data_IF_457345891551
#
_entry.id   IF_457345891551
#
_cell.length_a   1.000
_cell.length_b   1.000
_cell.length_c   1.000
_cell.angle_alpha   90.00
_cell.angle_beta   90.00
_cell.angle_gamma   90.00
#
_symmetry.space_group_name_H-M   'P 1'
#
loop_
_entity.id
_entity.type
_entity.pdbx_description
1 polymer ?
#
# COMPACT_ATOMS: atom_id res chain seq x y z
N UNK A 1 3.54 -18.87 21.93
CA UNK A 1 2.07 -18.18 22.47
C UNK A 1 1.68 -17.37 23.74
N UNK A 2 0.96 -16.53 23.22
CA UNK A 2 0.76 -15.36 24.19
C UNK A 2 0.27 -16.14 25.49
N UNK A 3 0.23 -16.08 26.70
CA UNK A 3 -1.04 -16.61 27.59
C UNK A 3 -1.56 -15.24 27.99
N UNK A 4 -3.36 -15.57 28.35
CA UNK A 4 -3.66 -14.47 28.94
C UNK A 4 -3.33 -13.63 29.88
N UNK A 5 -2.54 -14.64 30.75
CA UNK A 5 -2.07 -14.03 31.93
C UNK A 5 -0.88 -12.86 32.19
N UNK A 6 -0.32 -12.63 30.33
CA UNK A 6 0.98 -12.10 30.55
C UNK A 6 0.04 -10.03 30.15
N UNK A 7 -1.60 -10.23 29.56
CA UNK A 7 -1.80 -9.29 29.57
C UNK A 7 -2.48 -8.43 30.86
N UNK A 8 -2.00 -7.23 30.75
CA UNK A 8 -2.11 -6.46 31.98
C UNK A 8 -3.34 -5.25 31.61
N UNK A 9 -4.84 -6.21 31.86
CA UNK A 9 -5.46 -4.68 32.31
C UNK A 9 -5.22 -3.43 33.07
N UNK A 10 -5.93 -2.24 32.34
CA UNK A 10 -5.56 -1.30 33.27
C UNK A 10 -7.10 -1.43 34.27
N UNK A 11 -6.18 -0.29 35.31
CA UNK A 11 -7.67 0.40 36.44
C UNK A 11 -9.12 -0.48 36.37
N UNK A 12 -9.51 -0.10 34.91
CA UNK A 12 -10.83 -0.07 34.47
C UNK A 12 -11.21 -1.36 33.88
N UNK A 13 -10.18 -2.77 33.55
CA UNK A 13 -10.17 -4.09 32.85
C UNK A 13 -10.19 -4.07 31.76
N UNK A 14 -9.97 -2.77 31.29
CA UNK A 14 -9.50 -2.39 29.83
C UNK A 14 -8.05 -2.83 29.44
N UNK A 15 -8.14 -3.02 28.24
CA UNK A 15 -6.80 -2.71 27.60
C UNK A 15 -6.90 -2.11 25.86
N UNK A 16 -5.82 -1.36 25.66
CA UNK A 16 -6.08 -0.43 23.96
C UNK A 16 -5.81 -1.61 23.04
N UNK A 17 -6.52 -1.24 22.07
CA UNK A 17 -6.23 -2.36 20.93
C UNK A 17 -6.07 -1.34 19.89
N UNK A 18 -5.08 -1.57 19.10
CA UNK A 18 -4.67 -0.91 17.95
C UNK A 18 -4.95 -1.81 16.89
N UNK A 19 -5.95 -1.69 15.97
CA UNK A 19 -6.36 -2.26 14.86
C UNK A 19 -5.66 -1.90 13.65
N UNK A 20 -4.83 -3.03 12.86
CA UNK A 20 -4.40 -2.79 11.76
C UNK A 20 -4.71 -3.49 10.73
N UNK A 21 -5.17 -2.93 9.31
CA UNK A 21 -5.19 -3.53 8.05
C UNK A 21 -4.04 -4.43 7.78
N UNK A 22 -3.96 -6.22 8.22
CA UNK A 22 -3.03 -7.09 7.87
C UNK A 22 -1.97 -6.38 6.32
N UNK A 23 -3.25 -6.05 5.57
CA UNK A 23 -3.01 -6.36 4.08
C UNK A 23 -1.90 -4.49 3.72
N UNK A 24 -2.63 -3.63 4.53
CA UNK A 24 -2.19 -2.30 4.04
C UNK A 24 -1.41 -1.68 4.73
N UNK A 25 -1.17 -1.86 5.96
CA UNK A 25 -0.55 -1.91 7.43
C UNK A 25 -1.57 -0.51 8.04
N UNK A 26 -2.52 -0.15 7.10
CA UNK A 26 -3.59 1.26 7.81
C UNK A 26 -3.65 0.57 9.59
N UNK A 27 -4.16 2.07 9.80
CA UNK A 27 -4.02 1.77 11.21
C UNK A 27 -5.49 2.04 11.35
N UNK A 28 -6.30 1.08 11.34
CA UNK A 28 -8.05 1.44 11.01
C UNK A 28 -8.87 2.07 11.96
N UNK A 29 -8.57 1.38 13.81
CA UNK A 29 -9.02 2.30 15.05
C UNK A 29 -8.44 1.52 15.97
N UNK A 30 -8.31 2.93 17.25
CA UNK A 30 -8.24 2.60 18.33
C UNK A 30 -9.51 1.93 19.32
N UNK A 31 -9.64 1.23 20.07
CA UNK A 31 -10.53 0.39 20.49
C UNK A 31 -10.26 0.13 22.06
N UNK A 32 -11.01 -0.43 22.92
CA UNK A 32 -10.94 -1.26 24.06
C UNK A 32 -11.16 -2.45 24.11
N UNK A 33 -10.34 -3.66 24.85
CA UNK A 33 -11.35 -4.78 24.61
C UNK A 33 -11.12 -5.27 26.72
N UNK A 34 -12.19 -5.59 27.08
CA UNK A 34 -12.19 -6.49 28.61
C UNK A 34 -11.74 -7.63 28.00
N UNK A 35 -11.40 -8.51 29.59
CA UNK A 35 -11.07 -9.86 29.39
C UNK A 35 -12.09 -10.71 28.78
N UNK A 36 -13.01 -10.69 28.39
CA UNK A 36 -14.21 -11.27 27.89
C UNK A 36 -14.21 -11.38 26.31
N UNK A 37 -13.98 -9.94 25.77
CA UNK A 37 -13.69 -9.17 24.56
C UNK A 37 -12.13 -9.75 23.79
N UNK A 38 -11.34 -9.82 24.83
CA UNK A 38 -10.06 -10.60 24.13
C UNK A 38 -10.24 -12.06 23.98
N UNK A 39 -11.14 -12.85 25.10
CA UNK A 39 -11.44 -14.10 24.97
C UNK A 39 -12.05 -14.66 23.87
N UNK A 40 -13.37 -13.95 23.40
CA UNK A 40 -14.09 -13.80 21.77
C UNK A 40 -13.70 -13.63 21.10
N UNK A 41 -12.66 -12.75 20.75
CA UNK A 41 -11.69 -12.41 19.99
C UNK A 41 -10.74 -13.46 19.69
N UNK A 42 -9.96 -13.85 20.68
CA UNK A 42 -9.54 -15.61 20.35
C UNK A 42 -10.45 -16.71 19.68
N UNK A 43 -11.33 -16.95 20.64
CA UNK A 43 -12.22 -17.80 19.95
C UNK A 43 -12.90 -18.12 18.51
N UNK A 44 -13.17 -16.59 18.44
CA UNK A 44 -14.02 -16.47 17.39
C UNK A 44 -13.54 -16.30 15.59
N UNK A 45 -12.23 -15.62 16.06
CA UNK A 45 -11.17 -15.15 14.89
C UNK A 45 -11.83 -14.11 14.70
N UNK A 46 -12.62 -13.67 14.55
CA UNK A 46 -13.30 -12.13 14.55
C UNK A 46 -13.36 -10.98 15.82
N UNK A 47 -12.64 -9.37 15.79
CA UNK A 47 -12.92 -8.63 16.29
C UNK A 47 -14.13 -8.72 17.13
N UNK A 48 -13.57 -8.63 18.55
CA UNK A 48 -14.89 -8.28 19.96
C UNK A 48 -13.82 -7.45 20.70
N UNK A 49 -14.37 -5.95 20.80
CA UNK A 49 -14.39 -4.73 21.80
C UNK A 49 -15.45 -5.11 22.83
N UNK A 50 -14.88 -3.67 23.41
CA UNK A 50 -15.70 -3.40 24.92
C UNK A 50 -16.06 -2.12 24.62
N UNK A 51 -17.20 -1.71 24.21
CA UNK A 51 -18.04 0.06 24.08
C UNK A 51 -18.16 0.41 25.64
N UNK A 52 -16.95 1.56 25.79
CA UNK A 52 -16.82 1.94 27.39
C UNK A 52 -18.18 3.40 27.34
N UNK A 53 -18.54 3.72 26.44
CA UNK A 53 -19.70 4.70 26.70
C UNK A 53 -21.31 3.39 26.72
N UNK A 54 -21.29 2.23 25.97
CA UNK A 54 -22.08 1.35 26.21
C UNK A 54 -21.71 0.31 27.30
N UNK A 55 -21.18 0.59 28.10
CA UNK A 55 -20.52 -0.88 29.02
C UNK A 55 -21.15 -2.07 28.65
N UNK A 56 -20.77 -2.28 27.02
CA UNK A 56 -21.21 -3.56 26.54
C UNK A 56 -20.11 -4.18 25.67
N UNK A 57 -19.99 -5.29 25.64
CA UNK A 57 -19.43 -6.26 24.45
C UNK A 57 -20.33 -5.96 23.25
N UNK A 58 -18.92 -5.78 22.34
CA UNK A 58 -19.38 -5.39 21.12
C UNK A 58 -19.12 -6.06 20.16
N UNK A 59 -19.06 -6.78 18.73
CA UNK A 59 -18.81 -7.33 17.65
C UNK A 59 -18.88 -6.32 16.94
N UNK A 60 -17.45 -5.94 16.19
CA UNK A 60 -16.78 -4.82 15.06
C UNK A 60 -17.95 -5.49 13.96
N UNK A 61 -19.02 -4.94 13.77
CA UNK A 61 -19.27 -5.31 12.01
C UNK A 61 -20.65 -6.14 12.19
N UNK A 62 -20.93 -6.46 13.27
CA UNK A 62 -22.25 -6.90 13.30
C UNK A 62 -23.72 -7.14 13.07
N UNK A 63 -23.90 -5.62 12.98
CA UNK A 63 -24.89 -4.23 12.79
C UNK A 63 -24.56 -4.36 11.35
N UNK A 64 -23.56 -3.59 10.66
CA UNK A 64 -22.97 -3.19 9.56
C UNK A 64 -22.66 -4.32 8.51
N UNK A 65 -22.29 -5.07 8.75
CA UNK A 65 -22.00 -6.57 8.04
C UNK A 65 -20.39 -6.19 7.99
N UNK A 66 -19.82 -5.56 8.23
CA UNK A 66 -18.55 -5.11 8.22
C UNK A 66 -17.37 -5.18 9.00
N UNK A 67 -17.39 -6.81 9.00
CA UNK A 67 -16.67 -7.73 10.27
C UNK A 67 -15.11 -7.70 9.87
N UNK A 68 -14.42 -8.32 10.66
CA UNK A 68 -12.75 -7.69 10.95
C UNK A 68 -12.48 -9.58 11.24
N UNK A 69 -11.86 -10.03 10.46
CA UNK A 69 -11.13 -11.57 10.34
C UNK A 69 -9.90 -10.84 10.96
N UNK A 70 -9.28 -11.69 12.27
CA UNK A 70 -7.58 -11.67 12.84
C UNK A 70 -6.75 -12.14 12.24
N UNK A 71 -5.92 -11.72 12.10
CA UNK A 71 -5.17 -12.48 11.55
C UNK A 71 -4.06 -12.80 12.44
N UNK A 72 -3.15 -11.73 13.39
CA UNK A 72 -2.30 -11.60 14.05
C UNK A 72 -2.60 -10.66 15.33
N UNK A 73 -2.40 -11.09 16.84
CA UNK A 73 -2.58 -10.50 17.77
C UNK A 73 -1.35 -10.51 18.80
N UNK A 74 -0.54 -8.89 18.79
CA UNK A 74 0.57 -8.91 19.64
C UNK A 74 0.14 -8.01 20.71
N UNK A 75 1.20 -8.42 21.67
CA UNK A 75 1.50 -7.56 23.27
C UNK A 75 2.55 -6.95 22.87
N UNK A 76 2.39 -5.35 23.24
CA UNK A 76 3.89 -4.74 23.95
C UNK A 76 4.86 -5.47 24.81
N UNK A 77 5.61 -4.46 24.79
CA UNK A 77 6.94 -5.04 25.71
C UNK A 77 6.66 -4.67 27.15
N UNK A 78 5.41 -4.24 27.56
CA UNK A 78 4.78 -3.99 29.46
C UNK A 78 3.70 -4.37 29.32
N UNK A 79 3.25 -5.32 28.37
CA UNK A 79 1.58 -5.94 28.29
C UNK A 79 0.78 -5.30 28.54
N UNK A 80 0.59 -4.00 28.31
CA UNK A 80 -0.64 -2.91 28.29
C UNK A 80 -1.22 -2.43 27.33
N UNK A 81 -0.69 -3.07 26.32
CA UNK A 81 -1.59 -2.54 24.24
C UNK A 81 -1.33 -3.58 23.84
N UNK A 82 -2.60 -3.46 22.95
CA UNK A 82 -2.90 -5.09 21.57
C UNK A 82 -2.51 -4.33 20.20
N UNK A 83 -1.78 -5.05 19.92
CA UNK A 83 -2.07 -4.61 18.13
C UNK A 83 -2.82 -5.71 17.80
N UNK A 84 -3.40 -5.69 16.86
CA UNK A 84 -4.59 -6.30 15.83
C UNK A 84 -4.67 -6.32 14.80
N UNK A 85 -3.89 -7.43 14.40
CA UNK A 85 -4.13 -7.19 12.50
C UNK A 85 -4.88 -7.86 12.06
N UNK A 86 -5.73 -7.43 11.05
CA UNK A 86 -6.89 -7.88 10.89
C UNK A 86 -7.81 -7.96 9.18
N UNK A 87 -8.19 -8.52 8.47
CA UNK A 87 -8.77 -8.39 7.36
C UNK A 87 -9.96 -7.93 7.01
N UNK A 88 -10.30 -6.52 7.16
CA UNK A 88 -11.47 -5.87 7.27
C UNK A 88 -12.51 -5.96 5.85
N UNK A 89 -13.93 -6.14 6.62
CA UNK A 89 -14.78 -6.65 5.32
C UNK A 89 -15.75 -5.64 5.31
N UNK A 90 -15.22 -4.34 5.00
CA UNK A 90 -15.68 -3.38 4.07
C UNK A 90 -15.05 -2.06 5.11
N UNK A 91 -15.68 -0.74 5.28
CA UNK A 91 -15.04 0.10 5.55
C UNK A 91 -15.28 -0.34 7.67
N UNK A 92 -13.69 0.25 7.91
CA UNK A 92 -13.91 -0.17 9.16
C UNK A 92 -14.95 1.60 9.93
N UNK A 93 -14.95 3.09 9.02
CA UNK A 93 -15.30 3.56 10.48
C UNK A 93 -16.91 3.38 9.76
N UNK A 94 -17.85 4.25 10.91
CA UNK A 94 -18.99 3.96 10.66
C UNK A 94 -19.30 5.36 9.90
N UNK A 95 -18.57 6.35 9.37
CA UNK A 95 -18.89 7.15 8.29
C UNK A 95 -18.66 6.95 6.92
N UNK A 96 -18.42 5.52 6.54
CA UNK A 96 -17.82 4.90 5.30
C UNK A 96 -16.26 5.26 5.02
N UNK A 97 -15.63 5.62 5.62
CA UNK A 97 -14.38 5.78 5.62
C UNK A 97 -13.40 4.47 5.89
N UNK A 98 -12.39 4.20 5.11
CA UNK A 98 -11.89 2.87 5.39
C UNK A 98 -10.85 3.01 6.79
N UNK A 99 -10.19 4.09 7.86
CA UNK A 99 -10.07 4.11 8.65
C UNK A 99 -11.32 5.41 9.43
N UNK A 100 -10.82 5.00 10.44
CA UNK A 100 -11.54 6.29 11.67
C UNK A 100 -10.12 7.82 11.68
N UNK A 101 -9.17 7.12 11.73
CA UNK A 101 -7.76 8.44 11.54
C UNK A 101 -7.75 8.99 10.42
N UNK A 102 -9.11 9.49 9.79
CA UNK A 102 -9.43 10.03 8.41
C UNK A 102 -9.68 11.47 8.35
N UNK A 103 -9.27 11.71 9.44
CA UNK A 103 -9.06 13.53 9.33
C UNK A 103 -7.89 14.01 10.42
N UNK A 104 -6.90 14.68 9.17
CA UNK A 104 -5.30 15.32 9.52
C UNK A 104 -6.04 16.54 10.63
N UNK A 105 -4.96 16.64 11.43
CA UNK A 105 -4.70 17.43 12.47
C UNK A 105 -3.99 18.53 12.19
N UNK A 106 -2.87 18.29 11.02
CA UNK A 106 -1.44 18.68 10.63
C UNK A 106 -1.18 18.34 9.32
N UNK A 107 -1.14 19.78 8.73
CA UNK A 107 0.03 19.18 7.37
C UNK A 107 0.80 19.61 6.99
N UNK A 108 1.85 19.22 6.51
CA UNK A 108 3.07 19.70 6.13
C UNK A 108 3.34 20.74 5.14
N UNK A 109 3.51 21.88 5.76
CA UNK A 109 3.44 23.08 4.99
C UNK A 109 5.17 23.01 3.59
N UNK A 110 5.18 23.40 2.58
CA UNK A 110 5.78 23.72 1.41
C UNK A 110 7.59 24.18 2.68
N UNK A 111 7.47 24.51 3.24
CA UNK A 111 9.16 25.06 4.33
C UNK A 111 9.20 23.89 5.55
N UNK A 112 8.15 23.10 5.01
CA UNK A 112 8.62 21.59 5.74
C UNK A 112 8.25 21.41 6.99
N UNK A 113 7.82 22.59 7.60
CA UNK A 113 6.64 22.33 8.89
C UNK A 113 5.24 21.55 9.17
N UNK A 114 5.07 21.81 10.32
CA UNK A 114 4.15 21.26 10.48
C UNK A 114 2.75 21.74 10.80
N UNK A 115 2.09 22.09 10.01
CA UNK A 115 0.93 23.46 9.96
C UNK A 115 -0.27 22.95 10.32
N UNK A 116 -1.63 23.51 10.89
CA UNK A 116 -2.59 23.08 11.19
C UNK A 116 -3.48 22.68 9.92
N UNK A 117 -4.21 21.67 9.65
CA UNK A 117 -4.84 21.37 8.92
C UNK A 117 -6.28 22.58 8.31
N UNK A 118 -6.04 23.33 8.74
CA UNK A 118 -6.83 24.34 8.73
C UNK A 118 -7.31 24.44 7.28
N UNK A 119 -8.71 24.18 6.64
CA UNK A 119 -8.79 24.83 5.34
C UNK A 119 -8.71 23.47 4.42
N UNK A 120 -8.66 21.62 4.94
CA UNK A 120 -8.41 20.62 4.22
C UNK A 120 -9.71 20.41 3.77
N UNK A 121 -11.08 20.40 4.87
CA UNK A 121 -12.32 20.36 4.30
C UNK A 121 -12.59 20.92 3.26
N UNK A 122 -12.63 21.85 2.89
CA UNK A 122 -12.91 23.16 1.90
C UNK A 122 -11.65 22.52 1.09
N UNK A 123 -11.06 22.60 1.20
CA UNK A 123 -9.51 21.74 0.24
C UNK A 123 -9.70 20.98 -0.73
N UNK A 124 -10.31 19.47 0.23
CA UNK A 124 -10.69 18.23 -0.78
C UNK A 124 -11.62 18.68 -0.98
N UNK A 125 -12.80 19.35 -0.47
CA UNK A 125 -13.94 19.79 -1.13
C UNK A 125 -13.85 20.38 -2.12
N UNK A 126 -12.92 21.49 -2.86
CA UNK A 126 -12.45 22.77 -3.90
C UNK A 126 -12.24 21.66 -4.56
N UNK A 127 -11.15 20.33 -4.31
CA UNK A 127 -10.03 19.56 -5.17
C UNK A 127 -11.31 18.10 -5.50
N UNK A 128 -12.00 17.56 -4.67
CA UNK A 128 -13.43 16.76 -5.42
C UNK A 128 -14.16 17.69 -6.61
N UNK A 129 -14.14 19.21 -5.91
CA UNK A 129 -15.53 20.03 -6.54
C UNK A 129 -14.58 20.31 -8.14
N UNK A 130 -13.10 20.61 -7.80
CA UNK A 130 -12.39 20.81 -9.27
C UNK A 130 -11.89 19.29 -9.89
N UNK A 131 -11.87 18.36 -9.28
CA UNK A 131 -11.84 17.10 -10.11
C UNK A 131 -13.04 16.95 -10.92
N UNK A 132 -14.15 17.20 -10.06
CA UNK A 132 -15.32 16.65 -10.78
C UNK A 132 -15.67 17.54 -11.89
N UNK A 133 -15.49 18.72 -11.83
CA UNK A 133 -15.22 19.95 -12.92
C UNK A 133 -14.43 19.49 -13.91
N UNK A 134 -13.32 19.82 -13.83
CA UNK A 134 -12.19 18.77 -14.67
C UNK A 134 -12.22 17.79 -15.43
N UNK A 135 -13.07 16.51 -14.85
CA UNK A 135 -13.54 15.75 -15.26
C UNK A 135 -15.08 15.79 -16.20
N UNK A 136 -15.48 17.17 -16.42
CA UNK A 136 -16.57 17.24 -17.13
C UNK A 136 -16.72 18.69 -18.06
N UNK A 137 -15.09 18.75 -18.58
CA UNK A 137 -15.11 19.69 -19.27
C UNK A 137 -13.96 18.96 -20.67
N UNK A 138 -14.56 19.23 -21.68
CA UNK A 138 -13.90 18.38 -22.54
C UNK A 138 -12.75 18.75 -23.21
N UNK A 139 -11.37 17.70 -22.91
CA UNK A 139 -10.81 18.01 -23.12
C UNK A 139 -10.51 17.67 -24.45
N UNK A 140 -10.21 18.67 -25.65
CA UNK A 140 -10.59 18.34 -26.93
C UNK A 140 -9.03 17.40 -26.94
N UNK A 141 -9.70 16.00 -27.78
CA UNK A 141 -8.61 15.40 -28.36
C UNK A 141 -7.64 15.64 -29.35
N UNK A 142 -6.41 15.43 -28.14
CA UNK A 142 -5.21 16.19 -29.02
C UNK A 142 -4.40 14.93 -29.02
N UNK A 143 -3.69 15.07 -30.02
CA UNK A 143 -2.61 13.98 -30.47
C UNK A 143 -1.66 13.10 -29.61
N UNK A 144 -1.56 12.04 -29.14
CA UNK A 144 -0.57 11.37 -28.35
C UNK A 144 0.63 11.99 -28.26
N UNK A 145 1.43 13.17 -28.53
CA UNK A 145 2.40 14.25 -28.14
C UNK A 145 1.87 15.27 -26.96
N UNK A 146 0.69 15.22 -26.92
CA UNK A 146 0.37 16.55 -26.34
C UNK A 146 0.25 15.84 -25.00
N UNK A 147 0.29 15.15 -24.41
CA UNK A 147 0.11 14.19 -22.91
C UNK A 147 1.76 14.75 -22.51
N UNK A 148 2.06 15.16 -22.22
CA UNK A 148 3.64 15.67 -21.83
C UNK A 148 3.01 15.44 -20.33
N UNK A 149 3.43 14.24 -19.51
CA UNK A 149 3.83 13.77 -17.87
C UNK A 149 3.75 15.11 -17.72
N UNK A 150 2.39 15.95 -16.79
CA UNK A 150 2.87 17.16 -16.55
C UNK A 150 4.09 17.19 -15.89
N UNK A 151 4.64 18.16 -16.15
CA UNK A 151 6.48 18.24 -15.62
C UNK A 151 5.99 18.12 -14.47
N UNK A 152 6.40 17.31 -13.20
CA UNK A 152 6.68 17.64 -11.96
C UNK A 152 7.80 18.73 -11.72
N UNK A 153 7.04 19.73 -11.14
CA UNK A 153 7.53 20.87 -11.21
C UNK A 153 9.07 20.46 -10.27
N UNK A 154 10.00 20.59 -11.64
CA UNK A 154 11.59 20.09 -11.54
C UNK A 154 12.31 20.75 -10.23
N UNK A 155 11.49 22.03 -10.12
CA UNK A 155 11.78 22.70 -8.45
C UNK A 155 11.72 21.92 -7.35
N UNK A 156 12.43 21.71 -6.34
CA UNK A 156 12.42 21.59 -4.97
C UNK A 156 11.64 19.98 -4.56
N UNK A 157 12.01 18.99 -5.38
CA UNK A 157 12.53 17.42 -4.50
C UNK A 157 13.42 16.79 -4.69
N UNK A 158 14.35 17.90 -3.62
CA UNK A 158 15.79 16.64 -2.85
C UNK A 158 15.33 15.62 -2.18
N UNK A 159 15.82 14.67 -3.39
CA UNK A 159 16.06 12.80 -3.18
C UNK A 159 17.14 13.03 -2.15
N UNK A 160 16.37 12.59 -1.25
CA UNK A 160 17.20 12.00 -0.08
C UNK A 160 17.90 10.59 0.10
N UNK A 161 19.12 10.35 -0.30
CA UNK A 161 19.76 9.25 -0.25
C UNK A 161 19.55 8.53 1.36
N UNK A 162 18.51 7.84 0.98
CA UNK A 162 18.21 6.76 2.51
C UNK A 162 18.16 5.81 2.35
N UNK A 163 18.81 5.35 3.54
CA UNK A 163 18.90 3.72 3.63
C UNK A 163 17.86 2.66 3.16
N UNK A 164 18.17 1.41 2.89
CA UNK A 164 17.17 0.33 2.67
C UNK A 164 16.62 -0.14 3.81
N UNK A 165 15.32 0.73 4.11
CA UNK A 165 14.54 -0.18 5.40
C UNK A 165 13.16 -0.18 5.61
N UNK A 166 12.53 -0.75 6.14
CA UNK A 166 11.35 -1.50 6.09
C UNK A 166 10.25 -0.07 5.80
N UNK A 167 10.41 0.66 6.67
CA UNK A 167 9.74 1.75 6.54
C UNK A 167 9.22 3.08 5.17
N UNK A 168 10.90 2.65 4.52
CA UNK A 168 10.62 3.25 3.22
C UNK A 168 9.57 2.11 2.64
N UNK A 169 9.95 1.08 2.27
CA UNK A 169 9.05 0.37 1.48
C UNK A 169 7.40 0.60 2.10
N UNK A 170 7.52 0.97 3.17
CA UNK A 170 6.30 0.78 3.62
C UNK A 170 5.20 2.35 3.29
N UNK A 171 6.22 3.15 2.64
CA UNK A 171 6.03 4.65 2.61
C UNK A 171 5.38 4.37 1.27
N UNK A 172 6.44 3.78 0.09
CA UNK A 172 6.29 3.54 -0.97
C UNK A 172 5.12 2.65 -1.33
N UNK A 173 4.94 1.93 -0.15
CA UNK A 173 3.29 0.66 -0.21
C UNK A 173 2.40 1.76 -0.57
N UNK A 174 1.98 2.56 0.62
CA UNK A 174 0.80 3.64 0.61
C UNK A 174 0.84 4.34 -0.30
N UNK A 175 2.08 4.83 -1.21
CA UNK A 175 1.95 5.64 -2.24
C UNK A 175 1.32 4.76 -3.53
N UNK A 176 1.68 4.15 -3.79
CA UNK A 176 0.92 2.81 -4.57
C UNK A 176 -0.53 2.78 -4.43
N UNK A 177 -0.57 2.42 -3.23
CA UNK A 177 -1.86 2.20 -2.25
C UNK A 177 -2.96 3.11 -2.88
N UNK A 178 -2.18 4.57 -2.98
CA UNK A 178 -3.20 5.64 -2.79
C UNK A 178 -3.53 5.68 -4.69
N UNK A 179 -2.34 5.67 -5.17
CA UNK A 179 -2.29 5.35 -6.58
C UNK A 179 -3.15 4.81 -7.47
N UNK A 180 -3.19 3.59 -6.68
CA UNK A 180 -4.27 2.22 -7.32
C UNK A 180 -5.56 2.94 -7.39
N UNK A 181 -6.22 3.35 -6.01
CA UNK A 181 -7.35 3.53 -6.07
C UNK A 181 -7.78 4.91 -6.76
N UNK A 182 -6.44 5.80 -6.94
CA UNK A 182 -6.70 6.50 -8.16
C UNK A 182 -7.12 6.31 -9.63
N UNK A 183 -6.63 5.60 -10.00
CA UNK A 183 -6.52 4.61 -11.11
C UNK A 183 -7.97 4.04 -11.35
N UNK A 184 -8.50 3.17 -10.22
CA UNK A 184 -9.50 2.33 -10.06
C UNK A 184 -10.56 3.39 -10.32
N UNK A 185 -11.00 4.35 -10.07
CA UNK A 185 -11.68 5.39 -9.31
C UNK A 185 -11.61 6.03 -11.46
N UNK A 186 -10.90 5.80 -12.01
CA UNK A 186 -10.42 6.84 -13.63
C UNK A 186 -10.90 5.69 -14.25
N UNK A 187 -11.07 4.49 -13.74
CA UNK A 187 -11.16 3.20 -14.68
C UNK A 187 -12.26 3.43 -16.18
N UNK A 188 -13.32 3.81 -15.63
CA UNK A 188 -14.45 4.04 -16.61
C UNK A 188 -14.92 5.46 -16.86
N UNK A 189 -13.86 6.33 -16.58
CA UNK A 189 -14.26 7.91 -17.55
C UNK A 189 -13.58 7.72 -18.98
N UNK A 190 -13.98 9.10 -19.57
CA UNK A 190 -14.15 9.15 -20.69
C UNK A 190 -12.15 9.26 -20.74
N UNK A 191 -11.89 9.33 -22.26
CA UNK A 191 -10.34 9.15 -22.52
C UNK A 191 -9.61 10.55 -22.50
N UNK A 192 -10.68 11.64 -22.68
CA UNK A 192 -10.49 12.74 -22.45
C UNK A 192 -10.16 13.54 -20.98
N UNK A 193 -11.10 12.96 -20.26
CA UNK A 193 -11.02 13.15 -18.58
C UNK A 193 -9.53 12.76 -18.27
N UNK A 194 -8.74 11.95 -18.08
CA UNK A 194 -7.48 11.65 -17.83
C UNK A 194 -6.75 10.90 -18.33
N UNK A 195 -5.33 11.19 -18.44
CA UNK A 195 -4.20 10.45 -18.66
C UNK A 195 -4.20 8.69 -18.66
N UNK A 196 -4.70 8.55 -17.44
CA UNK A 196 -5.03 7.20 -17.20
C UNK A 196 -6.13 6.23 -17.81
N UNK A 197 -7.24 7.42 -18.19
CA UNK A 197 -8.09 6.61 -19.21
C UNK A 197 -8.15 6.29 -20.24
N UNK A 198 -7.21 7.78 -21.10
CA UNK A 198 -7.25 7.07 -21.86
C UNK A 198 -5.92 6.59 -22.63
N UNK A 199 -5.00 6.04 -21.13
CA UNK A 199 -3.98 4.68 -21.51
C UNK A 199 -5.39 3.29 -21.29
N UNK A 200 -6.01 3.39 -21.07
CA UNK A 200 -6.87 1.89 -20.51
C UNK A 200 -7.56 2.22 -21.78
N UNK A 201 -8.55 3.09 -22.51
CA UNK A 201 -9.42 3.52 -23.68
C UNK A 201 -8.10 2.69 -24.59
N UNK A 202 -6.98 3.13 -24.67
CA UNK A 202 -5.93 2.60 -25.86
C UNK A 202 -5.60 1.37 -25.89
N UNK A 203 -5.74 0.26 -24.41
CA UNK A 203 -5.56 -0.68 -24.39
C UNK A 203 -4.08 -1.51 -24.38
N UNK A 204 -4.27 -2.62 -23.98
CA UNK A 204 -2.48 -3.09 -23.75
C UNK A 204 -1.61 -2.83 -24.56
N UNK A 205 -1.61 -2.73 -25.70
CA UNK A 205 -0.55 -2.19 -26.47
C UNK A 205 0.31 -1.23 -25.91
N UNK A 206 -0.73 -0.38 -26.02
CA UNK A 206 -0.58 0.83 -25.71
C UNK A 206 0.31 1.43 -24.07
N UNK A 207 -0.17 0.42 -23.27
CA UNK A 207 -0.08 0.36 -21.92
C UNK A 207 1.44 -0.06 -21.83
N UNK A 208 1.79 -1.34 -22.26
CA UNK A 208 2.73 -2.05 -22.30
C UNK A 208 4.16 -1.45 -23.48
N UNK A 209 3.84 -0.79 -24.25
CA UNK A 209 5.13 0.11 -25.15
C UNK A 209 5.20 1.39 -23.90
N UNK A 210 4.88 1.95 -23.05
CA UNK A 210 4.99 2.86 -22.15
C UNK A 210 5.75 2.10 -21.07
N UNK A 211 5.39 1.01 -20.74
CA UNK A 211 5.78 0.37 -19.66
C UNK A 211 7.21 0.16 -19.95
N UNK A 212 7.49 -0.54 -21.39
CA UNK A 212 8.68 -0.60 -22.19
C UNK A 212 9.80 0.60 -21.87
N UNK A 213 9.40 1.34 -22.14
CA UNK A 213 10.06 2.74 -22.63
C UNK A 213 9.78 3.09 -21.51
N UNK A 214 9.55 3.10 -20.24
CA UNK A 214 10.31 3.71 -18.67
C UNK A 214 11.23 2.58 -18.14
N UNK A 215 11.08 1.43 -18.65
CA UNK A 215 11.74 0.09 -18.29
C UNK A 215 13.45 0.60 -18.70
N UNK A 216 13.02 1.10 -20.20
CA UNK A 216 14.67 1.20 -20.74
C UNK A 216 15.03 2.98 -19.93
N UNK A 217 14.68 3.66 -19.88
CA UNK A 217 14.98 5.07 -19.08
C UNK A 217 15.58 4.74 -17.77
N UNK A 218 15.00 3.78 -17.15
CA UNK A 218 15.59 3.59 -15.64
C UNK A 218 16.74 2.79 -15.76
N UNK A 219 17.20 1.75 -16.81
CA UNK A 219 18.24 1.62 -17.13
C UNK A 219 18.95 2.17 -17.12
N UNK A 220 18.67 3.13 -18.35
CA UNK A 220 19.35 4.54 -18.53
C UNK A 220 20.21 5.36 -17.52
N UNK A 221 19.22 6.04 -16.62
CA UNK A 221 19.54 6.85 -15.73
C UNK A 221 20.32 6.08 -14.58
N UNK A 222 19.88 5.05 -14.29
CA UNK A 222 21.27 3.61 -13.22
C UNK A 222 22.41 4.12 -13.69
N UNK A 223 22.45 3.49 -15.30
CA UNK A 223 23.97 3.07 -15.67
C UNK A 223 24.32 4.66 -15.66
N UNK A 224 23.82 5.92 -16.20
CA UNK A 224 24.28 6.89 -16.26
C UNK A 224 24.64 7.69 -14.50
N UNK A 225 24.81 7.06 -13.20
CA UNK A 225 24.27 7.72 -11.90
C UNK A 225 23.45 9.04 -11.71
N UNK A 226 22.48 9.11 -12.46
CA UNK A 226 21.48 10.20 -12.19
C UNK A 226 20.59 10.22 -10.91
N UNK A 227 20.65 10.00 -9.81
CA UNK A 227 19.98 9.62 -8.74
C UNK A 227 18.00 10.41 -8.94
N UNK A 228 18.06 11.65 -9.59
CA UNK A 228 17.10 12.26 -9.64
C UNK A 228 16.45 12.11 -10.86
N UNK A 229 16.89 11.58 -11.89
CA UNK A 229 16.48 11.04 -13.44
C UNK A 229 15.85 9.23 -12.40
N UNK A 230 17.05 8.86 -12.55
CA UNK A 230 16.60 7.21 -11.95
C UNK A 230 15.37 7.28 -10.68
N UNK A 231 15.07 8.18 -9.89
CA UNK A 231 13.73 8.71 -9.01
C UNK A 231 12.23 9.05 -10.27
N UNK A 232 12.75 9.74 -10.80
CA UNK A 232 11.25 9.94 -12.19
C UNK A 232 11.24 8.82 -12.52
N UNK A 233 12.07 7.83 -13.34
CA UNK A 233 11.59 6.73 -14.34
C UNK A 233 10.82 5.50 -13.35
N UNK A 234 11.59 5.35 -12.48
CA UNK A 234 11.05 4.35 -11.77
C UNK A 234 10.24 4.37 -11.35
N UNK A 235 9.48 5.88 -10.44
CA UNK A 235 8.37 6.54 -10.45
C UNK A 235 6.94 6.38 -11.32
N UNK A 236 7.23 6.30 -12.40
CA UNK A 236 6.86 6.31 -14.02
C UNK A 236 6.68 4.68 -14.51
N UNK A 237 7.62 4.61 -14.19
CA UNK A 237 7.71 2.75 -14.15
C UNK A 237 6.68 1.69 -13.39
N UNK A 238 6.42 2.42 -11.96
CA UNK A 238 5.82 1.99 -11.21
C UNK A 238 4.25 2.36 -11.50
N UNK A 239 4.04 3.63 -12.41
CA UNK A 239 2.83 4.61 -12.68
C UNK A 239 2.47 3.34 -13.53
N UNK A 240 2.76 3.22 -14.91
CA UNK A 240 2.36 2.01 -15.65
C UNK A 240 2.03 0.91 -15.39
N UNK A 241 3.00 0.27 -14.57
CA UNK A 241 3.01 -1.33 -14.01
C UNK A 241 1.55 -1.63 -13.13
N UNK A 242 1.04 -0.34 -12.54
CA UNK A 242 -0.31 -0.05 -11.47
C UNK A 242 -1.25 0.16 -12.53
N UNK A 243 -1.22 0.88 -13.77
CA UNK A 243 -1.93 0.98 -14.77
C UNK A 243 -2.40 -0.49 -15.74
N UNK A 244 -1.61 -1.00 -15.93
CA UNK A 244 -1.47 -2.45 -16.54
C UNK A 244 -1.92 -3.15 -15.53
N UNK A 245 -1.75 -3.44 -14.15
CA UNK A 245 -2.82 -4.23 -12.82
C UNK A 245 -4.04 -4.22 -13.28
N UNK A 246 -4.79 -3.04 -13.59
CA UNK A 246 -6.05 -2.37 -13.88
C UNK A 246 -6.49 -2.80 -14.94
N UNK A 247 -6.14 -2.60 -16.07
CA UNK A 247 -5.88 -3.25 -16.98
C UNK A 247 -6.35 -4.84 -17.81
N UNK A 248 -5.77 -5.22 -16.93
CA UNK A 248 -5.37 -6.94 -16.59
C UNK A 248 -6.62 -7.76 -15.41
N UNK A 249 -6.83 -6.73 -14.47
CA UNK A 249 -7.25 -7.36 -13.34
C UNK A 249 -6.25 -8.17 -12.77
N UNK A 250 -5.02 -7.68 -12.61
CA UNK A 250 -3.92 -8.29 -11.86
C UNK A 250 -4.40 -7.44 -10.49
N UNK A 251 -4.23 -8.62 -9.76
CA UNK A 251 -4.05 -8.71 -7.72
C UNK A 251 -2.96 -8.27 -7.49
N UNK A 252 -3.35 -6.56 -7.03
CA UNK A 252 -1.53 -6.88 -6.43
C UNK A 252 -1.13 -7.24 -4.79
N UNK A 253 -2.59 -8.37 -4.23
CA UNK A 253 -2.59 -8.85 -3.28
C UNK A 253 -1.83 -10.13 -3.74
N UNK A 254 -1.88 -10.73 -5.01
CA UNK A 254 -1.47 -11.88 -5.65
C UNK A 254 0.52 -12.08 -5.83
N UNK A 255 0.52 -10.59 -6.23
CA UNK A 255 2.04 -10.41 -6.69
C UNK A 255 2.57 -10.28 -5.56
N UNK A 256 2.00 -9.30 -4.30
CA UNK A 256 2.60 -9.29 -2.70
C UNK A 256 2.79 -10.72 -2.26
N UNK A 257 1.82 -12.02 -2.38
CA UNK A 257 1.61 -13.25 -2.11
C UNK A 257 3.33 -14.06 -2.50
N UNK A 258 3.30 -13.87 -4.23
CA UNK A 258 4.81 -14.19 -5.26
C UNK A 258 5.94 -13.79 -4.28
N UNK A 259 6.16 -12.24 -3.98
CA UNK A 259 6.96 -11.69 -3.21
C UNK A 259 7.78 -12.49 -1.56
N UNK A 260 6.58 -12.44 -1.27
CA UNK A 260 6.57 -12.89 0.17
C UNK A 260 6.59 -14.48 0.19
N UNK A 261 6.33 -15.28 -0.64
CA UNK A 261 6.95 -16.44 -0.70
C UNK A 261 8.84 -16.64 -1.29
N UNK A 262 9.13 -15.92 -1.89
CA UNK A 262 10.47 -15.13 -2.15
C UNK A 262 11.69 -15.24 -1.13
N UNK A 263 11.03 -14.08 -0.61
CA UNK A 263 11.38 -13.34 0.73
C UNK A 263 11.37 -14.85 2.04
N UNK A 264 10.72 -15.31 2.16
CA UNK A 264 10.83 -16.87 2.71
C UNK A 264 12.60 -17.30 2.88
N UNK A 265 12.89 -17.69 4.29
CA UNK A 265 14.72 -18.65 3.70
C UNK A 265 14.01 -19.78 3.05
N UNK A 266 14.75 -20.00 1.99
CA UNK A 266 14.69 -21.25 1.03
C UNK A 266 15.02 -22.66 2.37
N UNK A 267 13.82 -23.21 2.44
CA UNK A 267 14.55 -24.50 3.28
C UNK A 267 15.22 -25.43 2.60
N UNK A 268 16.47 -24.98 1.33
CA UNK A 268 17.41 -26.21 1.12
C UNK A 268 18.28 -24.76 0.57
N UNK A 269 19.60 -25.04 0.75
CA UNK A 269 20.28 -23.94 0.65
C UNK A 269 20.82 -24.19 -0.90
N UNK A 270 21.45 -23.03 -1.58
CA UNK A 270 22.11 -23.14 -2.60
C UNK A 270 23.45 -24.18 -2.89
N UNK A 271 23.00 -25.42 -3.02
CA UNK A 271 23.93 -26.32 -3.46
C UNK A 271 25.13 -25.51 -5.36
N UNK A 272 25.79 -25.17 -4.96
CA UNK A 272 26.69 -25.06 -5.92
C UNK A 272 26.84 -26.45 -7.11
N UNK A 273 26.61 -26.13 -8.03
CA UNK A 273 26.24 -27.42 -9.16
C UNK A 273 28.37 -27.42 -9.18
N UNK A 274 29.27 -28.35 -8.64
CA UNK A 274 30.56 -28.91 -9.13
C UNK A 274 30.57 -28.15 -10.15
N UNK A 275 31.46 -27.91 -10.40
CA UNK A 275 32.47 -27.47 -12.05
C UNK A 275 32.82 -29.27 -12.37
N UNK A 276 32.01 -29.76 -13.15
CA UNK A 276 31.98 -31.01 -13.32
C UNK A 276 33.62 -31.17 -14.73
N UNK A 277 34.67 -31.91 -13.82
CA UNK A 277 35.62 -31.94 -14.43
C UNK A 277 35.74 -32.31 -16.18
N UNK A 278 35.64 -31.88 -16.74
CA UNK A 278 35.94 -32.02 -18.36
C UNK A 278 37.11 -33.55 -18.18
N UNK A 279 36.45 -34.38 -17.95
CA UNK A 279 37.55 -35.67 -18.44
C UNK A 279 37.69 -35.68 -20.13
N UNK A 280 39.03 -35.48 -20.16
CA UNK A 280 39.43 -35.41 -21.33
C UNK A 280 40.01 -36.76 -21.66
N UNK A 281 39.62 -37.58 -22.47
CA UNK A 281 40.00 -38.71 -23.25
C UNK A 281 41.36 -39.11 -23.61
N UNK A 282 42.56 -39.32 -22.58
CA UNK A 282 43.88 -40.01 -23.24
C UNK A 282 43.43 -40.58 -24.16
N UNK A 283 44.48 -40.01 -25.35
CA UNK A 283 44.78 -40.93 -26.53
C UNK A 283 45.96 -41.60 -26.00
N UNK A 284 46.18 -43.02 -26.22
CA UNK A 284 46.99 -43.71 -26.22
C UNK A 284 47.58 -44.05 -27.56
N UNK A 285 48.94 -43.68 -27.62
CA UNK A 285 49.52 -43.53 -28.43
C UNK A 285 50.55 -44.88 -28.05
N UNK A 286 50.14 -45.83 -29.17
CA UNK A 286 51.66 -46.52 -29.09
C UNK A 286 52.37 -47.93 -29.05
N UNK A 287 51.83 -49.57 -29.32
CA UNK A 287 52.39 -49.76 -29.89
C UNK A 287 51.26 -51.14 -30.53
#
# INVERSE_FOLDING_TARGET
MIRLGDVRFGPDGLIPAVLVDARTKDVLTLAYMNEAALKKTLETGETWLYSRSRQALWHKGATSGHRQTVVDLKLDCDGDALLVSVIPHGPACHTGAPTCFHRPLVARASDGRLAPAGGLEERAEAERTAEAKAAAEPVAAADAKAWAHPATDRAARTVSAGALSADGYGALGRALGALSARIEARRHASPEASYTAYLLAQGRDKILKKLAEEAAEVLLAAKDGLPEALTEEVADLLYHLAVLFAETGLSPAAVAAVLEARARPAADAFVPRSAGRSGRPSKEDGR
#
